data_IF_360232899512
#
_entry.id   IF_360232899512
#
_cell.length_a   1.000
_cell.length_b   1.000
_cell.length_c   1.000
_cell.angle_alpha   90.00
_cell.angle_beta   90.00
_cell.angle_gamma   90.00
#
_symmetry.space_group_name_H-M   'P 1'
#
loop_
_entity.id
_entity.type
_entity.pdbx_description
1 polymer ?
#
# COMPACT_ATOMS: atom_id res chain seq x y z
N UNK A 1 11.39 8.38 12.72
CA UNK A 1 10.21 7.71 12.95
C UNK A 1 9.84 7.31 11.43
N UNK A 2 9.84 6.29 10.75
CA UNK A 2 9.48 6.44 9.47
C UNK A 2 8.07 5.78 9.59
N UNK A 3 7.10 6.70 8.75
CA UNK A 3 5.56 6.50 8.52
C UNK A 3 5.92 5.21 7.29
N UNK A 4 5.60 3.94 8.08
CA UNK A 4 5.25 2.94 6.86
C UNK A 4 4.21 2.84 6.10
N UNK A 5 3.67 4.22 5.75
CA UNK A 5 2.47 4.19 5.21
C UNK A 5 3.07 4.01 3.43
N UNK A 6 1.84 3.64 2.71
CA UNK A 6 2.53 3.63 1.57
C UNK A 6 2.27 5.12 0.62
N UNK A 7 3.11 5.16 0.08
CA UNK A 7 3.07 6.98 -0.90
C UNK A 7 2.19 6.86 -1.69
N UNK A 8 1.41 7.44 -1.67
CA UNK A 8 0.27 7.68 -2.68
C UNK A 8 0.89 8.97 -3.39
N UNK A 9 0.75 8.45 -4.90
CA UNK A 9 1.42 9.64 -5.65
C UNK A 9 -0.08 10.49 -6.47
N UNK A 10 -0.94 9.66 -6.87
CA UNK A 10 -1.95 10.22 -7.16
C UNK A 10 -3.19 8.91 -6.66
N UNK A 11 -4.58 9.76 -6.19
CA UNK A 11 -5.84 9.14 -6.14
C UNK A 11 -7.51 9.86 -7.11
N UNK A 12 -7.39 8.73 -7.54
CA UNK A 12 -9.07 9.82 -7.65
C UNK A 12 -10.19 8.25 -7.76
N UNK A 13 -11.94 8.59 -8.12
CA UNK A 13 -12.64 8.03 -7.46
C UNK A 13 -12.72 6.24 -8.01
N UNK A 14 -11.76 6.58 -9.04
CA UNK A 14 -11.64 4.90 -10.23
C UNK A 14 -10.09 4.19 -9.54
N UNK A 15 -8.84 5.02 -9.43
CA UNK A 15 -7.59 4.80 -9.81
C UNK A 15 -6.85 5.23 -8.73
N UNK A 16 -5.96 4.35 -8.24
CA UNK A 16 -4.88 5.00 -7.12
C UNK A 16 -3.78 4.45 -7.54
N UNK A 17 -2.43 5.26 -7.89
CA UNK A 17 -0.75 5.67 -8.21
C UNK A 17 -0.25 5.32 -6.83
N UNK A 18 0.49 4.46 -6.40
CA UNK A 18 1.64 3.80 -5.09
C UNK A 18 3.07 4.09 -6.05
N UNK A 19 4.25 4.79 -5.01
CA UNK A 19 4.90 4.84 -4.91
C UNK A 19 5.71 3.18 -4.28
N UNK A 20 5.94 2.33 -5.13
CA UNK A 20 6.04 1.21 -4.77
C UNK A 20 7.33 0.77 -4.62
N UNK A 21 8.02 0.54 -3.11
CA UNK A 21 9.24 0.78 -2.96
C UNK A 21 10.10 -0.58 -3.32
N UNK A 22 11.63 -0.54 -3.80
CA UNK A 22 12.17 -2.14 -3.61
C UNK A 22 12.16 -2.66 -2.87
N UNK A 23 11.78 -4.42 -3.15
CA UNK A 23 11.52 -5.06 -1.71
C UNK A 23 10.44 -5.18 -1.26
N UNK A 24 9.09 -4.49 -1.71
CA UNK A 24 7.56 -4.48 -1.46
C UNK A 24 7.27 -5.61 -2.26
N UNK A 25 6.41 -6.70 -1.59
CA UNK A 25 5.21 -7.61 -2.04
C UNK A 25 4.36 -6.88 -2.45
N UNK A 26 3.82 -6.36 -3.74
CA UNK A 26 2.93 -6.18 -4.69
C UNK A 26 1.45 -7.14 -4.55
N UNK A 27 1.58 -8.62 -4.43
CA UNK A 27 0.85 -9.85 -4.31
C UNK A 27 1.26 -10.61 -3.39
N UNK A 28 0.36 -11.31 -2.40
CA UNK A 28 0.58 -12.48 -1.44
C UNK A 28 1.24 -13.43 -2.11
N UNK A 29 2.37 -14.37 -1.48
CA UNK A 29 2.70 -15.83 -1.86
C UNK A 29 1.45 -16.53 -0.39
N UNK A 30 2.98 -17.89 -0.69
CA UNK A 30 2.76 -18.94 0.48
C UNK A 30 3.54 -18.61 1.74
N UNK A 31 4.07 -17.26 1.50
CA UNK A 31 4.61 -16.70 3.18
C UNK A 31 3.77 -16.24 4.18
N UNK A 32 2.54 -15.42 3.11
CA UNK A 32 1.37 -15.18 4.09
C UNK A 32 1.96 -13.52 4.64
N UNK A 33 3.39 -12.77 4.01
CA UNK A 33 3.48 -11.44 4.40
C UNK A 33 2.41 -10.39 3.63
N UNK A 34 2.63 -9.60 4.69
CA UNK A 34 1.56 -8.60 4.27
C UNK A 34 2.17 -7.32 3.45
N UNK A 35 1.58 -7.72 2.34
CA UNK A 35 1.19 -7.05 0.96
C UNK A 35 1.12 -5.43 0.87
N UNK A 36 1.49 -4.85 -0.29
CA UNK A 36 1.73 -3.37 -0.22
C UNK A 36 -0.14 -3.02 -0.58
N UNK A 37 -0.72 -3.87 -1.08
CA UNK A 37 -2.18 -3.55 -1.25
C UNK A 37 -2.91 -3.73 0.48
N UNK A 38 -2.55 -4.44 1.02
CA UNK A 38 -3.09 -4.41 2.39
C UNK A 38 -3.04 -3.48 3.26
N UNK A 39 -1.59 -2.89 3.02
CA UNK A 39 -0.79 -1.85 4.35
C UNK A 39 -1.71 -0.37 3.32
N UNK A 40 -2.41 -0.33 2.16
CA UNK A 40 -2.90 0.79 1.19
C UNK A 40 -4.39 1.05 2.27
N UNK A 41 -5.25 -0.18 1.96
CA UNK A 41 -6.33 -0.62 2.09
C UNK A 41 -6.49 -0.38 4.40
N UNK A 42 -5.18 -0.49 4.61
CA UNK A 42 -5.42 0.02 5.78
C UNK A 42 -5.19 1.24 6.26
N UNK A 43 -4.41 2.02 5.31
CA UNK A 43 -4.21 3.23 5.56
C UNK A 43 -5.36 4.30 4.45
N UNK A 44 -5.72 4.00 3.99
CA UNK A 44 -7.07 4.43 3.43
C UNK A 44 -8.24 4.54 4.68
N UNK A 45 -8.49 3.06 5.11
CA UNK A 45 -9.55 3.33 6.13
C UNK A 45 -9.52 4.10 7.37
N UNK A 46 -7.74 4.62 7.65
CA UNK A 46 -7.89 5.33 8.90
C UNK A 46 -7.97 7.00 8.08
N UNK A 47 -7.78 7.10 7.03
CA UNK A 47 -7.95 8.91 6.75
C UNK A 47 -9.11 8.92 6.26
N UNK A 48 -10.06 8.10 5.33
CA UNK A 48 -11.30 8.39 5.60
C UNK A 48 -12.05 7.52 6.47
#
# INVERSE_FOLDING_TARGET
MNNTSPEILFEDNHLIIVNKKSGEIVQGDKTGDPTLAEKLKHTLKKVQ
#
